data_IF_020739775265
#
_entry.id   IF_020739775265
#
_cell.length_a   1.000
_cell.length_b   1.000
_cell.length_c   1.000
_cell.angle_alpha   90.00
_cell.angle_beta   90.00
_cell.angle_gamma   90.00
#
_symmetry.space_group_name_H-M   'P 1'
#
loop_
_entity.id
_entity.type
_entity.pdbx_description
1 polymer ?
#
# COMPACT_ATOMS: atom_id res chain seq x y z
N UNK A 1 2.63 8.47 19.84
CA UNK A 1 2.29 6.89 19.83
C UNK A 1 2.91 5.79 18.98
N UNK A 2 3.76 4.90 19.68
CA UNK A 2 4.48 3.87 18.56
C UNK A 2 3.96 3.01 18.19
N UNK A 3 3.77 2.62 16.90
CA UNK A 3 3.53 1.39 16.19
C UNK A 3 4.15 0.60 17.01
N UNK A 4 3.43 -1.03 17.75
CA UNK A 4 4.14 -1.93 18.12
C UNK A 4 4.15 -2.91 16.90
N UNK A 5 5.65 -3.47 16.72
CA UNK A 5 6.70 -4.26 15.67
C UNK A 5 5.48 -5.16 15.28
N UNK A 6 5.24 -5.24 14.28
CA UNK A 6 4.33 -6.63 13.64
C UNK A 6 5.40 -7.51 13.68
N UNK A 7 5.62 -8.62 14.76
CA UNK A 7 5.86 -9.80 15.13
C UNK A 7 6.63 -10.53 14.07
N UNK A 8 5.82 -10.39 12.60
CA UNK A 8 6.35 -11.38 11.36
C UNK A 8 7.22 -10.75 10.66
N UNK A 9 7.51 -9.43 10.81
CA UNK A 9 8.24 -8.42 10.19
C UNK A 9 8.01 -8.60 8.46
N UNK A 10 6.48 -8.72 8.14
CA UNK A 10 6.29 -8.39 6.69
C UNK A 10 7.34 -7.67 5.58
N UNK A 11 7.33 -7.28 4.67
CA UNK A 11 7.64 -6.37 3.80
C UNK A 11 6.43 -5.79 3.47
N UNK A 12 6.14 -4.77 2.88
CA UNK A 12 4.42 -4.65 2.88
C UNK A 12 4.48 -2.78 2.44
N UNK A 13 3.49 -2.56 1.54
CA UNK A 13 3.04 -1.17 1.21
C UNK A 13 1.33 -1.04 2.08
N UNK A 14 2.08 -0.31 3.29
CA UNK A 14 0.92 0.34 4.46
C UNK A 14 0.06 1.03 3.66
N UNK A 15 -1.01 0.87 3.89
CA UNK A 15 -2.31 1.63 3.81
C UNK A 15 -2.27 2.94 4.49
N UNK A 16 -2.29 4.21 4.54
CA UNK A 16 -2.47 5.41 5.64
C UNK A 16 -3.90 5.09 6.10
N UNK A 17 -4.28 3.90 7.47
CA UNK A 17 -5.80 3.88 7.39
C UNK A 17 -6.74 5.24 7.94
N UNK A 18 -5.48 5.60 9.13
CA UNK A 18 -6.07 6.46 10.21
C UNK A 18 -6.57 7.74 9.06
N UNK A 19 -5.42 8.35 8.07
CA UNK A 19 -5.87 9.44 7.20
C UNK A 19 -7.08 9.53 6.06
N UNK A 20 -6.66 8.01 5.80
CA UNK A 20 -8.04 7.54 4.45
C UNK A 20 -9.22 7.76 4.95
N UNK A 21 -9.69 6.94 6.67
CA UNK A 21 -11.08 7.26 7.25
C UNK A 21 -11.87 8.82 7.12
N UNK A 22 -10.36 10.05 7.68
CA UNK A 22 -10.43 10.66 8.14
C UNK A 22 -11.19 11.29 6.67
N UNK A 23 -10.06 11.46 5.60
CA UNK A 23 -10.70 12.35 4.77
C UNK A 23 -11.48 11.52 3.68
N UNK A 24 -12.52 10.22 4.23
CA UNK A 24 -13.29 9.70 3.11
C UNK A 24 -14.78 10.36 4.64
N UNK A 25 -14.34 10.39 5.67
CA UNK A 25 -15.67 11.36 6.58
C UNK A 25 -16.09 12.46 5.74
N UNK A 26 -15.01 13.56 5.52
CA UNK A 26 -14.61 14.86 5.30
C UNK A 26 -15.55 14.75 3.81
N UNK A 27 -15.19 13.73 2.77
CA UNK A 27 -15.85 13.90 1.74
C UNK A 27 -17.47 13.59 1.53
N UNK A 28 -17.87 12.45 2.77
CA UNK A 28 -19.16 11.93 2.89
C UNK A 28 -19.91 12.96 3.33
N UNK A 29 -19.86 14.08 4.08
CA UNK A 29 -19.95 15.11 4.43
C UNK A 29 -20.39 16.26 3.94
N UNK A 30 -19.24 16.73 2.84
CA UNK A 30 -19.34 17.02 1.52
C UNK A 30 -20.31 16.98 0.49
N UNK A 31 -20.38 15.53 0.41
CA UNK A 31 -21.58 15.25 -0.60
C UNK A 31 -23.24 15.63 -0.15
N UNK A 32 -22.94 14.82 1.67
CA UNK A 32 -24.78 15.44 2.54
C UNK A 32 -24.84 17.33 2.38
N UNK A 33 -24.11 17.64 2.43
CA UNK A 33 -24.00 19.38 2.07
C UNK A 33 -24.37 19.91 0.30
N UNK A 34 -24.13 18.75 -0.10
CA UNK A 34 -24.19 19.40 -1.29
C UNK A 34 -23.16 20.20 -2.11
N UNK A 35 -22.18 20.10 -1.54
CA UNK A 35 -20.29 20.77 -1.88
C UNK A 35 -19.69 19.84 -3.10
N UNK A 36 -19.20 20.76 -3.53
CA UNK A 36 -18.58 20.39 -4.85
C UNK A 36 -17.26 19.32 -4.00
N UNK A 37 -17.03 18.04 -4.46
CA UNK A 37 -16.13 17.07 -4.09
C UNK A 37 -15.06 16.44 -5.72
N UNK A 38 -13.82 16.13 -5.22
CA UNK A 38 -13.07 15.77 -6.29
C UNK A 38 -13.70 14.49 -6.44
N UNK A 39 -13.95 13.74 -7.43
CA UNK A 39 -14.31 12.50 -7.80
C UNK A 39 -13.52 11.07 -7.58
N UNK A 40 -12.38 11.27 -7.56
CA UNK A 40 -11.00 10.74 -7.07
C UNK A 40 -10.08 11.15 -5.97
N UNK A 41 -9.71 10.65 -5.16
CA UNK A 41 -8.36 11.30 -4.28
C UNK A 41 -7.55 10.01 -4.20
N UNK A 42 -6.04 10.52 -4.53
CA UNK A 42 -5.16 9.79 -4.04
C UNK A 42 -4.39 9.80 -3.33
N UNK A 43 -4.20 8.99 -2.52
CA UNK A 43 -3.47 9.16 -0.99
C UNK A 43 -1.99 8.34 -1.46
N UNK A 44 -0.69 8.89 -1.00
CA UNK A 44 0.27 8.71 -1.28
C UNK A 44 0.64 7.24 -0.44
N UNK A 45 1.30 6.08 -0.53
CA UNK A 45 1.63 5.07 -0.05
C UNK A 45 3.28 4.65 -0.34
N UNK A 46 3.89 4.39 0.63
CA UNK A 46 5.33 3.92 0.55
C UNK A 46 5.83 2.08 0.86
N UNK A 47 6.62 1.79 0.50
CA UNK A 47 6.83 0.54 0.53
C UNK A 47 7.79 0.38 1.83
N UNK A 48 7.56 0.10 2.84
CA UNK A 48 8.10 -0.45 4.14
C UNK A 48 8.78 -2.15 3.82
N UNK A 49 10.09 -1.94 3.86
CA UNK A 49 10.82 -2.93 3.41
C UNK A 49 11.02 -3.41 4.79
N UNK A 50 10.96 -5.40 5.29
CA UNK A 50 11.26 -5.60 6.63
C UNK A 50 11.72 -6.91 5.89
N UNK A 51 11.52 -8.11 6.75
CA UNK A 51 12.35 -9.27 6.64
C UNK A 51 12.01 -10.45 5.61
N UNK A 52 10.95 -10.06 5.14
CA UNK A 52 9.98 -11.35 4.17
C UNK A 52 10.44 -10.79 2.29
N UNK A 53 11.34 -10.04 2.23
CA UNK A 53 11.95 -9.66 0.89
C UNK A 53 13.37 -9.41 0.98
N UNK A 54 13.62 -10.29 -0.15
CA UNK A 54 15.13 -10.44 -0.44
C UNK A 54 15.62 -11.00 -1.74
N UNK A 55 16.81 -11.03 -1.54
CA UNK A 55 17.26 -11.62 -3.98
C UNK A 55 16.91 -13.63 -2.74
N UNK A 56 16.76 -13.99 -4.56
CA UNK A 56 16.10 -15.21 -4.53
C UNK A 56 17.74 -16.34 -4.17
N UNK A 57 17.36 -17.34 -3.89
CA UNK A 57 18.79 -18.32 -3.09
C UNK A 57 19.28 -18.29 -4.49
N UNK A 58 21.13 -18.75 -3.94
CA UNK A 58 21.90 -18.88 -4.53
C UNK A 58 21.67 -19.81 -5.72
N UNK A 59 21.55 -20.07 -6.94
CA UNK A 59 21.86 -20.92 -7.55
C UNK A 59 20.69 -21.68 -8.30
N UNK A 60 19.47 -20.77 -8.03
CA UNK A 60 18.34 -20.54 -8.71
C UNK A 60 18.34 -20.67 -10.46
N UNK A 61 18.04 -21.79 -11.24
CA UNK A 61 18.05 -21.97 -12.50
C UNK A 61 17.28 -20.62 -13.23
N UNK A 62 17.27 -19.45 -13.93
CA UNK A 62 16.37 -18.85 -14.29
C UNK A 62 15.52 -19.33 -15.11
N UNK A 63 14.11 -19.92 -15.09
CA UNK A 63 13.71 -20.53 -15.77
C UNK A 63 13.84 -20.18 -17.69
N UNK A 64 13.95 -21.48 -18.53
CA UNK A 64 13.81 -20.51 -19.80
C UNK A 64 12.71 -20.34 -20.43
N UNK A 65 13.11 -19.05 -20.62
CA UNK A 65 11.72 -17.94 -21.12
C UNK A 65 11.43 -18.33 -22.52
N UNK A 66 10.28 -18.92 -22.77
CA UNK A 66 9.43 -18.90 -24.13
C UNK A 66 9.70 -17.40 -24.44
N UNK A 67 11.10 -17.31 -25.41
CA UNK A 67 10.79 -17.08 -26.64
C UNK A 67 9.52 -16.85 -27.76
N UNK A 68 8.41 -16.32 -27.48
CA UNK A 68 7.66 -16.56 -28.47
C UNK A 68 8.03 -15.25 -29.24
N UNK A 69 8.37 -15.41 -30.46
CA UNK A 69 8.33 -14.80 -31.81
C UNK A 69 6.88 -14.95 -32.38
#
# INVERSE_FOLDING_TARGET
MRRRPDPRGLTTIPQPMVRKGQLAAELLFDLLRGDPKPENVSLPTELVRRRTSGPPPPGRPLPAGNRRS
#
